data_IF_333732363053
#
_entry.id   IF_333732363053
#
_cell.length_a   1.000
_cell.length_b   1.000
_cell.length_c   1.000
_cell.angle_alpha   90.00
_cell.angle_beta   90.00
_cell.angle_gamma   90.00
#
_symmetry.space_group_name_H-M   'P 1'
#
loop_
_entity.id
_entity.type
_entity.pdbx_description
1 polymer ?
#
# COMPACT_ATOMS: atom_id res chain seq x y z
N UNK A 1 13.91 1.24 -23.13
CA UNK A 1 13.68 0.44 -22.31
C UNK A 1 13.83 1.16 -20.61
N UNK A 2 12.69 0.63 -19.95
CA UNK A 2 12.19 1.08 -18.58
C UNK A 2 13.15 0.57 -17.92
N UNK A 3 13.80 1.25 -17.39
CA UNK A 3 14.71 0.69 -15.80
C UNK A 3 13.72 -0.19 -14.93
N UNK A 4 14.42 -1.26 -14.65
CA UNK A 4 13.63 -2.52 -13.65
C UNK A 4 12.71 -1.92 -12.07
N UNK A 5 13.43 -0.80 -11.96
CA UNK A 5 12.52 -0.71 -10.36
C UNK A 5 11.23 -0.19 -10.99
N UNK A 6 11.47 0.83 -11.72
CA UNK A 6 9.86 1.19 -12.47
C UNK A 6 9.20 0.53 -13.44
N UNK A 7 9.91 -1.21 -13.55
CA UNK A 7 8.77 -1.72 -14.66
C UNK A 7 7.49 -2.38 -13.75
N UNK A 8 7.24 -2.06 -12.65
CA UNK A 8 6.37 -3.31 -12.13
C UNK A 8 5.60 -2.19 -10.56
N UNK A 9 4.59 -1.95 -10.67
CA UNK A 9 3.95 -1.44 -9.96
C UNK A 9 2.96 -2.07 -9.00
N UNK A 10 2.58 -1.86 -7.79
CA UNK A 10 1.57 -2.11 -7.14
C UNK A 10 0.45 -1.84 -6.79
N UNK A 11 -0.98 -1.89 -6.75
CA UNK A 11 -1.44 -1.09 -6.13
C UNK A 11 -2.42 -2.10 -4.83
N UNK A 12 -2.77 -1.31 -3.61
CA UNK A 12 -3.55 -1.93 -2.30
C UNK A 12 -4.85 -0.81 -2.48
N UNK A 13 -6.02 -1.73 -2.60
CA UNK A 13 -7.41 -0.82 -1.62
C UNK A 13 -7.68 -1.62 -0.93
N UNK A 14 -8.05 -0.73 0.22
CA UNK A 14 -8.96 -0.77 1.32
C UNK A 14 -10.75 -1.41 0.99
N UNK A 15 -11.23 -1.31 1.99
CA UNK A 15 -12.80 -1.53 1.71
C UNK A 15 -13.20 -0.39 1.93
N UNK A 16 -14.17 -0.08 1.23
CA UNK A 16 -15.23 1.30 1.49
C UNK A 16 -15.30 2.00 2.76
N UNK A 17 -15.14 2.66 3.61
CA UNK A 17 -15.44 3.72 4.50
C UNK A 17 -16.60 4.43 4.40
N UNK A 18 -17.31 4.02 4.56
CA UNK A 18 -19.23 4.78 4.53
C UNK A 18 -19.14 6.38 5.76
N UNK A 19 -19.81 6.83 4.96
CA UNK A 19 -19.68 8.27 5.99
C UNK A 19 -21.29 8.92 5.77
N UNK A 20 -22.29 8.59 6.56
CA UNK A 20 -23.23 9.25 6.42
C UNK A 20 -22.91 10.78 5.96
N UNK A 21 -24.03 11.22 5.48
CA UNK A 21 -24.24 12.91 4.84
C UNK A 21 -24.53 13.84 6.21
N UNK A 22 -25.30 13.34 7.51
CA UNK A 22 -25.38 13.80 8.67
C UNK A 22 -24.60 13.87 9.69
N UNK A 23 -23.34 13.08 9.56
CA UNK A 23 -22.40 12.40 10.45
C UNK A 23 -21.47 13.73 10.73
N UNK A 24 -22.09 14.18 12.51
CA UNK A 24 -21.59 15.01 13.70
C UNK A 24 -19.81 14.93 13.79
N UNK A 25 -19.22 15.52 14.14
CA UNK A 25 -17.93 16.18 14.29
C UNK A 25 -17.40 14.43 14.89
N UNK A 26 -17.97 14.01 16.10
CA UNK A 26 -17.21 12.63 16.63
C UNK A 26 -17.50 11.38 16.04
N UNK A 27 -18.24 11.34 14.71
CA UNK A 27 -18.50 10.53 14.08
C UNK A 27 -17.55 10.77 12.82
N UNK A 28 -17.68 11.88 12.51
CA UNK A 28 -16.15 12.50 11.31
C UNK A 28 -15.04 11.61 11.46
N UNK A 29 -14.32 12.14 12.71
CA UNK A 29 -13.17 12.13 13.67
C UNK A 29 -13.13 10.10 13.77
N UNK A 30 -14.16 9.34 14.15
CA UNK A 30 -13.86 8.06 14.12
C UNK A 30 -13.47 7.42 12.96
N UNK A 31 -13.86 8.05 11.56
CA UNK A 31 -14.22 7.61 10.65
C UNK A 31 -12.77 8.18 9.57
N UNK A 32 -12.24 9.29 10.56
CA UNK A 32 -10.88 9.60 9.39
C UNK A 32 -9.83 8.89 10.69
N UNK A 33 -9.77 8.40 11.61
CA UNK A 33 -9.32 7.55 12.32
C UNK A 33 -9.10 6.62 11.68
N UNK A 34 -10.06 5.76 11.00
CA UNK A 34 -10.35 4.24 10.63
C UNK A 34 -9.49 4.86 9.18
N UNK A 35 -10.10 5.63 8.42
CA UNK A 35 -9.24 5.71 6.85
C UNK A 35 -7.31 5.45 7.41
N UNK A 36 -7.28 6.70 8.22
CA UNK A 36 -5.66 6.62 8.34
C UNK A 36 -5.25 5.31 8.75
N UNK A 37 -5.93 4.76 9.25
CA UNK A 37 -5.53 3.19 10.47
C UNK A 37 -5.00 2.05 8.95
N UNK A 38 -6.23 2.52 7.94
CA UNK A 38 -6.14 0.92 6.83
C UNK A 38 -4.88 2.34 5.50
N UNK A 39 -4.90 3.01 4.99
CA UNK A 39 -4.11 3.71 4.24
C UNK A 39 -2.83 2.96 5.22
N UNK A 40 -2.13 3.58 6.09
CA UNK A 40 -1.00 3.49 6.86
C UNK A 40 -0.52 1.69 6.78
N UNK A 41 -1.79 1.02 7.30
CA UNK A 41 -1.27 -0.52 6.70
C UNK A 41 -1.53 -1.04 5.79
N UNK A 42 -2.28 -0.65 4.61
CA UNK A 42 -1.98 -0.72 2.79
C UNK A 42 -0.29 -0.36 2.64
N UNK A 43 0.17 0.89 3.49
CA UNK A 43 1.48 1.09 3.03
C UNK A 43 2.22 0.31 3.30
N UNK A 44 2.18 0.03 4.79
CA UNK A 44 3.08 -1.02 5.30
C UNK A 44 3.47 -2.49 4.24
N UNK A 45 1.95 -3.04 4.09
CA UNK A 45 1.94 -3.90 2.91
C UNK A 45 2.49 -3.82 1.84
N UNK A 46 2.34 -2.93 0.83
CA UNK A 46 3.00 -2.85 0.55
C UNK A 46 4.16 -2.46 -0.03
N UNK A 47 4.54 -1.91 0.85
CA UNK A 47 6.42 -1.69 0.91
C UNK A 47 7.17 -3.01 1.13
N UNK A 48 6.40 -4.33 2.02
CA UNK A 48 6.63 -5.69 2.22
C UNK A 48 7.06 -6.25 0.57
N UNK A 49 5.90 -6.16 0.59
CA UNK A 49 6.16 -6.58 -1.01
C UNK A 49 6.70 -6.24 -2.20
N UNK A 50 7.23 -5.17 -2.06
CA UNK A 50 7.89 -4.60 -3.13
C UNK A 50 9.28 -4.77 -2.80
N UNK A 51 9.68 -4.62 -1.70
CA UNK A 51 10.83 -4.85 -0.74
C UNK A 51 11.80 -6.57 -0.46
N UNK A 52 10.35 -7.59 -0.67
CA UNK A 52 10.51 -9.04 -0.73
C UNK A 52 10.81 -9.16 -2.08
N UNK A 53 10.09 -8.49 -3.26
CA UNK A 53 10.42 -9.53 -4.53
C UNK A 53 12.19 -9.11 -5.07
N UNK A 54 12.38 -7.82 -4.27
CA UNK A 54 13.44 -7.41 -5.14
C UNK A 54 14.98 -7.73 -4.14
N UNK A 55 14.82 -8.50 -3.66
CA UNK A 55 15.26 -9.38 -2.55
C UNK A 55 15.40 -11.12 -3.40
N UNK A 56 14.36 -11.30 -4.04
CA UNK A 56 14.54 -12.52 -5.07
C UNK A 56 15.35 -12.37 -6.49
N UNK A 57 15.07 -11.12 -6.91
CA UNK A 57 15.98 -10.98 -8.55
C UNK A 57 17.66 -10.66 -8.26
N UNK A 58 17.99 -10.34 -7.29
CA UNK A 58 19.65 -10.11 -6.68
C UNK A 58 20.22 -11.52 -6.51
N UNK A 59 19.68 -12.67 -6.70
CA UNK A 59 20.13 -13.92 -6.86
C UNK A 59 20.40 -14.32 -8.38
N UNK A 60 20.51 -14.23 -9.31
CA UNK A 60 20.70 -14.82 -10.49
C UNK A 60 21.25 -13.74 -11.18
N UNK A 61 22.37 -13.78 -11.57
CA UNK A 61 23.50 -13.67 -12.68
C UNK A 61 24.73 -13.28 -12.42
N UNK A 62 25.69 -14.46 -12.00
CA UNK A 62 26.93 -14.37 -12.30
C UNK A 62 27.42 -16.04 -11.61
N UNK A 63 28.36 -16.78 -12.47
CA UNK A 63 29.20 -16.76 -13.74
C UNK A 63 28.69 -17.56 -14.56
N UNK A 64 28.47 -17.91 -16.12
CA UNK A 64 29.50 -18.60 -16.91
C UNK A 64 30.37 -17.49 -18.26
#
# INVERSE_FOLDING_TARGET
>A
MVPSPFSRGLFLYGEPIVVPRDAGEAMLEAARLELETVLNRLTEEAEKAVTDSETSERGGTGER
#
